data_IF_716224964911
#
_entry.id   IF_716224964911
#
_cell.length_a   1.000
_cell.length_b   1.000
_cell.length_c   1.000
_cell.angle_alpha   90.00
_cell.angle_beta   90.00
_cell.angle_gamma   90.00
#
_symmetry.space_group_name_H-M   'P 1'
#
loop_
_entity.id
_entity.type
_entity.pdbx_description
1 polymer ?
#
# COMPACT_ATOMS: atom_id res chain seq x y z
N UNK A 1 -34.93 -34.77 1.58
CA UNK A 1 -34.43 -34.65 2.97
C UNK A 1 -32.79 -34.10 2.72
N UNK A 2 -32.28 -33.30 1.64
CA UNK A 2 -31.54 -32.78 0.84
C UNK A 2 -31.12 -31.15 1.13
N UNK A 3 -32.10 -30.26 1.47
CA UNK A 3 -31.94 -29.12 1.19
C UNK A 3 -31.85 -28.08 2.58
N UNK A 4 -31.84 -28.39 3.66
CA UNK A 4 -31.70 -28.36 5.48
C UNK A 4 -30.30 -27.47 5.32
N UNK A 5 -29.03 -28.64 4.80
CA UNK A 5 -27.46 -28.61 5.26
C UNK A 5 -27.27 -27.54 4.42
N UNK A 6 -27.10 -26.91 3.38
CA UNK A 6 -27.19 -25.85 2.63
C UNK A 6 -27.17 -24.55 3.09
N UNK A 7 -28.49 -24.26 3.64
CA UNK A 7 -29.13 -23.42 4.27
C UNK A 7 -27.78 -22.93 5.86
N UNK A 8 -27.55 -23.70 6.45
CA UNK A 8 -26.87 -22.98 7.57
C UNK A 8 -25.49 -22.99 7.36
N UNK A 9 -24.56 -23.62 5.98
CA UNK A 9 -23.11 -22.95 5.85
C UNK A 9 -23.59 -21.62 4.85
N UNK A 10 -24.70 -20.97 4.42
CA UNK A 10 -24.94 -20.03 4.71
C UNK A 10 -25.18 -18.74 5.78
N UNK A 11 -25.71 -19.06 6.73
CA UNK A 11 -25.63 -18.71 7.76
C UNK A 11 -24.65 -17.85 8.40
N UNK A 12 -23.13 -18.76 8.19
CA UNK A 12 -22.14 -18.61 9.00
C UNK A 12 -21.30 -17.48 7.76
N UNK A 13 -21.97 -17.18 6.35
CA UNK A 13 -21.60 -16.47 5.90
C UNK A 13 -21.53 -14.94 6.17
N UNK A 14 -22.45 -14.57 6.96
CA UNK A 14 -22.50 -12.90 8.29
C UNK A 14 -21.25 -12.85 7.97
N UNK A 15 -20.58 -13.58 9.15
CA UNK A 15 -18.85 -13.54 9.58
C UNK A 15 -17.87 -12.96 8.04
N UNK A 16 -17.66 -13.26 7.49
CA UNK A 16 -17.09 -12.85 6.06
C UNK A 16 -16.86 -11.23 5.76
N UNK A 17 -18.39 -10.11 6.29
CA UNK A 17 -19.03 -9.12 6.30
C UNK A 17 -17.57 -8.72 7.62
N UNK A 18 -17.62 -9.41 8.77
CA UNK A 18 -17.16 -8.89 9.83
C UNK A 18 -15.12 -9.34 9.71
N UNK A 19 -15.15 -9.78 9.14
CA UNK A 19 -12.92 -10.16 8.23
C UNK A 19 -13.14 -8.73 8.32
N UNK A 20 -14.19 -7.40 7.34
CA UNK A 20 -13.69 -6.45 6.63
C UNK A 20 -14.05 -5.48 8.03
N UNK A 21 -13.83 -6.04 8.92
CA UNK A 21 -14.44 -4.58 10.12
C UNK A 21 -13.51 -4.25 11.28
N UNK A 22 -12.20 -5.77 11.59
CA UNK A 22 -11.11 -5.71 12.55
C UNK A 22 -10.02 -5.34 12.12
N UNK A 23 -9.75 -5.01 11.01
CA UNK A 23 -7.81 -4.56 10.75
C UNK A 23 -7.96 -3.30 10.99
N UNK A 24 -6.83 -2.60 11.30
CA UNK A 24 -6.71 -1.01 11.35
C UNK A 24 -5.54 -0.59 10.26
N UNK A 25 -6.58 -0.59 9.00
CA UNK A 25 -5.97 -0.21 7.59
C UNK A 25 -4.20 0.70 7.68
N UNK A 26 -3.67 0.89 9.27
CA UNK A 26 -2.88 1.84 9.66
C UNK A 26 -1.80 0.79 10.06
N UNK A 27 -1.97 -0.20 10.36
CA UNK A 27 -0.78 -1.23 10.63
C UNK A 27 0.36 -1.49 9.71
N UNK A 28 -0.80 -1.81 8.63
CA UNK A 28 0.30 -1.71 7.26
C UNK A 28 1.21 -0.33 6.66
N UNK A 29 1.25 0.69 7.12
CA UNK A 29 2.05 1.93 7.39
C UNK A 29 3.49 1.22 7.70
N UNK A 30 3.87 0.21 8.57
CA UNK A 30 4.85 0.03 9.27
C UNK A 30 5.03 -1.67 8.88
N UNK A 31 5.16 -1.93 7.89
CA UNK A 31 5.72 -3.45 7.72
C UNK A 31 6.97 -3.39 7.33
N UNK A 32 8.02 -3.05 8.42
CA UNK A 32 9.58 -3.31 8.39
C UNK A 32 9.43 -4.90 8.44
N UNK A 33 9.12 -5.92 7.39
CA UNK A 33 9.32 -6.76 7.50
C UNK A 33 10.87 -7.38 7.67
N UNK A 34 10.79 -7.96 8.97
CA UNK A 34 12.02 -8.09 9.39
C UNK A 34 12.96 -8.41 8.97
N UNK A 35 13.95 -7.95 8.49
CA UNK A 35 15.75 -7.93 8.15
C UNK A 35 15.80 -6.93 9.50
N UNK A 36 16.22 -8.28 10.57
CA UNK A 36 17.00 -7.31 12.01
C UNK A 36 18.48 -7.75 11.20
N UNK A 37 18.85 -6.41 11.88
CA UNK A 37 20.43 -6.19 11.46
C UNK A 37 21.06 -5.44 10.43
N UNK A 38 20.22 -5.01 9.12
CA UNK A 38 20.58 -4.42 7.73
C UNK A 38 20.27 -2.99 7.88
N UNK A 39 20.68 -2.08 8.71
CA UNK A 39 20.30 -0.61 8.32
C UNK A 39 21.20 0.56 7.20
N UNK A 40 20.73 1.54 6.56
CA UNK A 40 21.31 1.95 5.70
C UNK A 40 20.84 3.62 5.88
N UNK A 41 21.86 4.37 6.61
CA UNK A 41 21.18 5.49 7.16
C UNK A 41 22.10 6.46 6.89
N UNK A 42 21.50 7.65 6.41
CA UNK A 42 21.72 9.14 5.47
C UNK A 42 21.06 9.81 6.61
N UNK A 43 22.17 11.20 5.69
CA UNK A 43 21.85 12.27 6.55
C UNK A 43 21.74 13.69 5.27
N UNK A 44 20.70 13.92 4.74
CA UNK A 44 20.09 15.09 3.87
C UNK A 44 20.59 15.91 4.01
N UNK A 45 21.36 17.08 3.36
CA UNK A 45 21.13 18.44 4.00
C UNK A 45 21.71 19.40 2.12
N UNK A 46 21.20 20.68 2.51
CA UNK A 46 21.54 21.61 1.39
C UNK A 46 22.96 22.35 1.29
N UNK A 47 23.39 22.33 0.95
CA UNK A 47 24.56 22.92 0.42
C UNK A 47 24.92 24.08 1.53
N UNK A 48 24.05 24.76 2.23
CA UNK A 48 23.87 25.91 3.49
C UNK A 48 24.40 25.21 4.56
N UNK A 49 24.23 23.93 4.65
CA UNK A 49 24.40 22.87 6.20
C UNK A 49 23.12 22.50 6.40
N UNK A 50 21.94 23.17 5.97
CA UNK A 50 20.62 23.38 6.75
C UNK A 50 20.05 21.22 6.27
N UNK A 51 19.53 21.25 7.08
CA UNK A 51 18.85 19.95 7.14
C UNK A 51 17.86 19.23 5.90
N UNK A 52 17.85 18.98 5.18
CA UNK A 52 17.25 18.69 4.16
C UNK A 52 15.76 17.71 4.53
N UNK A 53 14.67 18.46 5.30
CA UNK A 53 13.67 17.89 5.72
C UNK A 53 13.26 17.60 4.94
N UNK A 54 11.89 16.30 5.13
CA UNK A 54 10.44 15.44 4.68
C UNK A 54 11.31 15.47 2.72
N UNK A 55 12.11 14.91 3.00
CA UNK A 55 12.86 14.42 1.05
C UNK A 55 12.71 13.69 0.79
N UNK A 56 12.13 12.81 -0.19
CA UNK A 56 12.06 11.75 -0.50
C UNK A 56 13.44 10.88 -0.97
N UNK A 57 13.74 9.69 -0.41
CA UNK A 57 14.99 8.99 -1.28
C UNK A 57 14.29 7.35 -1.20
N UNK A 58 14.38 7.57 -2.75
CA UNK A 58 14.03 5.88 -3.53
C UNK A 58 15.68 5.40 -3.25
N UNK A 59 15.01 4.25 -2.72
CA UNK A 59 16.48 3.16 -2.98
C UNK A 59 16.04 2.08 -3.62
N UNK A 60 16.62 1.42 -4.40
CA UNK A 60 16.85 0.28 -4.96
C UNK A 60 18.11 -0.65 -5.34
N UNK A 61 18.17 -2.12 -5.70
CA UNK A 61 19.62 -3.08 -6.14
C UNK A 61 18.96 -3.08 -7.49
N UNK A 62 20.38 -3.77 -8.13
CA UNK A 62 20.57 -4.04 -9.54
C UNK A 62 20.12 -5.50 -9.39
N UNK A 63 19.83 -6.00 -10.25
CA UNK A 63 19.64 -7.87 -10.71
C UNK A 63 18.17 -7.88 -10.81
N UNK A 64 17.95 -9.66 -11.07
CA UNK A 64 16.77 -10.32 -11.09
C UNK A 64 15.91 -10.33 -9.98
N UNK A 65 16.42 -9.95 -8.84
CA UNK A 65 15.98 -9.62 -7.76
C UNK A 65 15.68 -8.09 -7.24
N UNK A 66 15.55 -7.42 -7.60
CA UNK A 66 15.40 -6.27 -7.43
C UNK A 66 14.40 -5.82 -6.30
N UNK A 67 14.75 -5.62 -4.95
CA UNK A 67 14.28 -4.58 -3.96
C UNK A 67 14.26 -3.61 -4.69
N UNK A 68 13.37 -2.58 -4.07
CA UNK A 68 13.18 -1.58 -3.86
C UNK A 68 12.59 -0.93 -2.81
N UNK A 69 12.43 0.23 -2.39
CA UNK A 69 12.00 1.17 -1.30
C UNK A 69 12.14 2.71 -1.38
N UNK A 70 10.91 3.14 -0.61
CA UNK A 70 11.22 4.68 -0.71
C UNK A 70 11.15 5.16 0.99
N UNK A 71 12.10 5.98 1.39
CA UNK A 71 11.84 6.77 2.50
C UNK A 71 11.92 7.93 2.57
N UNK A 72 11.54 8.77 3.68
CA UNK A 72 11.72 10.27 3.94
C UNK A 72 12.54 10.62 4.83
N UNK A 73 13.25 11.49 4.21
CA UNK A 73 14.33 12.16 5.61
C UNK A 73 12.82 12.52 6.68
N UNK A 74 13.48 12.91 8.21
CA UNK A 74 13.09 13.29 9.11
C UNK A 74 13.55 15.42 9.14
N UNK A 75 13.13 15.78 10.43
CA UNK A 75 13.13 17.19 10.91
C UNK A 75 15.19 17.28 11.15
N UNK A 76 15.59 16.29 11.34
CA UNK A 76 17.12 16.98 11.04
C UNK A 76 17.72 16.40 9.82
N UNK A 77 17.03 15.91 8.73
CA UNK A 77 17.51 15.63 7.41
C UNK A 77 17.55 13.97 7.48
N UNK A 78 17.35 13.25 8.53
CA UNK A 78 17.98 11.81 8.79
C UNK A 78 16.83 11.01 8.23
N UNK A 79 17.42 9.97 7.42
CA UNK A 79 16.73 8.60 7.16
C UNK A 79 16.85 7.49 7.69
N UNK A 80 16.26 6.42 8.41
CA UNK A 80 16.66 5.25 8.31
C UNK A 80 16.11 4.32 7.62
N UNK A 81 16.65 3.29 7.11
CA UNK A 81 15.62 1.91 6.75
C UNK A 81 16.17 0.61 6.52
N UNK A 82 15.62 -0.44 6.53
CA UNK A 82 15.70 -1.58 6.57
C UNK A 82 16.23 -1.65 4.91
N UNK A 83 17.90 -3.06 4.73
CA UNK A 83 17.89 -2.94 3.23
C UNK A 83 18.73 -4.34 3.18
N UNK A 84 18.55 -5.17 1.96
CA UNK A 84 19.36 -6.29 2.16
C UNK A 84 20.69 -5.75 2.38
N UNK A 85 21.39 -6.98 2.36
CA UNK A 85 23.05 -6.94 2.33
C UNK A 85 23.53 -7.39 1.08
N UNK A 86 23.35 -5.88 0.60
CA UNK A 86 24.05 -6.00 -0.62
C UNK A 86 24.61 -4.38 -1.00
N UNK A 87 24.77 -4.32 -2.48
CA UNK A 87 25.13 -2.86 -2.94
C UNK A 87 23.66 -2.22 -3.33
N UNK A 88 23.37 -1.48 -2.85
CA UNK A 88 21.86 -0.18 -2.64
C UNK A 88 22.37 0.76 -3.49
N UNK A 89 21.00 1.06 -4.79
CA UNK A 89 21.42 2.61 -5.23
C UNK A 89 20.72 3.37 -4.66
N UNK A 90 20.53 5.10 -4.74
CA UNK A 90 19.77 5.87 -3.72
C UNK A 90 19.40 6.90 -4.77
N UNK A 91 18.40 6.88 -5.27
CA UNK A 91 17.68 9.11 -5.85
C UNK A 91 17.17 9.60 -5.21
N UNK A 92 17.16 10.99 -5.26
CA UNK A 92 16.48 11.67 -4.18
C UNK A 92 16.74 12.99 -5.04
N UNK A 93 15.53 13.20 -5.62
CA UNK A 93 14.55 14.73 -6.66
C UNK A 93 13.79 15.43 -5.79
N UNK A 94 14.49 16.50 -5.43
CA UNK A 94 14.11 17.76 -5.29
C UNK A 94 13.80 18.79 -5.71
N UNK A 95 12.52 19.18 -5.72
CA UNK A 95 12.39 20.37 -6.53
C UNK A 95 13.12 21.64 -6.19
N UNK A 96 14.07 22.00 -7.10
CA UNK A 96 14.64 23.27 -7.07
C UNK A 96 16.50 23.04 -7.11
N UNK A 97 16.70 21.71 -6.75
CA UNK A 97 17.82 20.96 -6.11
C UNK A 97 18.05 19.71 -7.57
N UNK A 98 19.09 19.64 -7.99
CA UNK A 98 19.68 18.70 -8.99
C UNK A 98 19.55 17.43 -7.93
N UNK A 99 19.07 16.74 -9.01
CA UNK A 99 18.44 15.45 -8.88
C UNK A 99 19.80 14.65 -8.10
N UNK A 100 20.05 13.87 -7.18
CA UNK A 100 21.49 13.85 -6.64
C UNK A 100 21.01 11.89 -6.35
N UNK A 101 22.52 11.33 -7.06
CA UNK A 101 22.28 9.92 -6.55
C UNK A 101 23.38 9.10 -6.32
N UNK A 102 22.99 7.96 -5.60
CA UNK A 102 24.65 7.79 -5.35
C UNK A 102 24.68 5.91 -5.23
N UNK A 103 25.23 5.21 -5.04
CA UNK A 103 25.55 3.62 -4.95
C UNK A 103 26.58 3.44 -3.70
N UNK A 104 26.10 2.74 -2.64
CA UNK A 104 26.43 2.37 -1.48
C UNK A 104 26.23 0.69 -1.28
N UNK A 105 28.23 0.46 -0.66
CA UNK A 105 28.18 -1.21 -0.53
C UNK A 105 27.50 -1.15 0.90
N UNK A 106 26.45 -2.35 1.37
CA UNK A 106 25.92 -2.64 2.57
C UNK A 106 26.61 -4.16 2.43
N UNK A 107 27.23 -4.34 1.43
CA UNK A 107 27.02 -6.03 1.72
C UNK A 107 28.16 -6.59 2.85
N UNK A 108 29.02 -5.65 3.54
CA UNK A 108 30.40 -5.91 4.65
C UNK A 108 29.71 -5.97 6.21
N UNK A 109 29.62 -7.05 6.92
CA UNK A 109 29.53 -7.56 8.26
C UNK A 109 29.97 -6.66 9.11
N UNK A 110 29.26 -6.15 10.04
CA UNK A 110 27.69 -5.97 9.88
C UNK A 110 27.11 -4.96 9.00
N UNK A 111 26.13 -5.28 8.20
CA UNK A 111 25.12 -4.42 7.22
C UNK A 111 24.57 -3.60 7.49
N UNK A 112 25.45 -2.47 7.48
CA UNK A 112 25.94 -1.08 8.01
C UNK A 112 26.38 -0.08 7.02
N UNK A 113 25.84 0.99 6.70
CA UNK A 113 26.31 2.17 5.76
C UNK A 113 25.50 3.19 6.53
N UNK A 114 26.49 4.77 6.30
CA UNK A 114 26.24 5.68 6.76
C UNK A 114 26.62 6.68 6.09
N UNK A 115 25.64 7.69 4.84
CA UNK A 115 25.85 8.43 3.51
C UNK A 115 25.63 9.41 4.04
N UNK A 116 26.45 10.60 3.86
CA UNK A 116 26.02 12.03 4.40
C UNK A 116 25.56 12.62 2.37
N UNK A 117 24.77 13.23 2.45
CA UNK A 117 23.98 13.79 1.03
C UNK A 117 23.87 15.19 0.74
N UNK A 118 24.86 15.57 -0.31
CA UNK A 118 24.54 17.48 0.03
C UNK A 118 23.74 17.13 -1.45
N UNK A 119 22.83 18.10 -1.43
CA UNK A 119 21.79 18.73 -2.29
C UNK A 119 22.71 20.02 -2.99
N UNK A 120 22.67 19.93 -3.94
CA UNK A 120 22.79 21.24 -4.74
C UNK A 120 21.94 21.75 -5.44
N UNK A 121 21.52 23.49 -5.30
CA UNK A 121 21.24 24.45 -5.88
C UNK A 121 21.10 24.09 -7.18
N UNK A 122 19.58 24.06 -8.20
CA UNK A 122 19.96 24.05 -9.87
C UNK A 122 20.23 25.37 -10.05
N UNK A 123 21.60 25.91 -10.58
CA UNK A 123 22.47 27.22 -10.93
C UNK A 123 21.44 28.18 -12.04
N UNK A 124 20.81 29.33 -11.80
CA UNK A 124 20.34 29.45 -12.59
C UNK A 124 21.25 30.21 -14.02
N UNK A 125 22.14 29.76 -14.41
CA UNK A 125 22.78 29.77 -15.61
C UNK A 125 21.71 29.26 -17.00
N UNK A 126 22.01 29.91 -17.58
CA UNK A 126 21.07 29.83 -18.76
C UNK A 126 20.87 28.15 -19.49
N UNK A 127 19.90 28.38 -20.51
CA UNK A 127 19.33 27.27 -20.93
C UNK A 127 20.38 26.96 -22.31
N UNK A 128 21.64 26.01 -22.07
CA UNK A 128 21.81 25.42 -22.97
C UNK A 128 21.07 24.26 -23.64
N UNK A 129 20.53 24.04 -25.13
CA UNK A 129 19.90 23.32 -25.98
C UNK A 129 18.55 22.78 -25.35
N UNK A 130 17.82 22.39 -26.31
CA UNK A 130 16.59 21.78 -26.12
C UNK A 130 16.47 20.42 -25.85
N UNK A 131 16.68 20.22 -24.45
CA UNK A 131 16.34 19.09 -23.86
C UNK A 131 14.71 19.25 -24.03
N UNK A 132 14.55 17.93 -24.72
CA UNK A 132 13.10 17.92 -25.21
C UNK A 132 12.41 16.67 -23.95
N UNK A 133 12.77 17.31 -23.00
CA UNK A 133 11.65 16.95 -21.73
C UNK A 133 10.96 17.75 -21.26
N UNK A 134 10.00 17.16 -21.68
CA UNK A 134 8.24 17.79 -20.92
C UNK A 134 8.16 17.97 -19.73
N UNK A 135 8.31 19.35 -19.10
CA UNK A 135 8.42 19.55 -17.88
C UNK A 135 6.27 19.22 -17.48
N UNK A 136 6.30 18.50 -16.61
CA UNK A 136 5.15 18.38 -16.51
C UNK A 136 4.53 19.58 -15.84
N UNK A 137 3.96 20.04 -16.87
CA UNK A 137 2.87 21.72 -16.45
C UNK A 137 2.27 21.52 -15.33
N UNK A 138 1.81 20.56 -14.66
CA UNK A 138 1.60 20.24 -13.43
C UNK A 138 2.43 20.50 -12.22
N UNK A 139 3.64 20.42 -12.19
CA UNK A 139 4.50 20.92 -11.45
C UNK A 139 4.91 22.25 -11.33
N UNK A 140 4.88 22.57 -11.92
CA UNK A 140 5.26 23.97 -12.64
C UNK A 140 4.00 25.30 -12.38
N UNK A 141 2.91 24.16 -12.02
CA UNK A 141 2.23 25.45 -11.51
C UNK A 141 1.49 25.27 -9.96
N UNK A 142 2.56 24.68 -9.29
CA UNK A 142 2.59 24.45 -7.07
C UNK A 142 3.04 26.02 -7.13
N UNK A 143 2.60 26.80 -5.93
CA UNK A 143 2.75 27.92 -5.68
C UNK A 143 3.29 27.29 -4.30
N UNK A 144 4.64 28.08 -3.62
CA UNK A 144 5.11 27.97 -2.44
C UNK A 144 4.19 28.16 -1.35
N UNK A 145 2.69 28.82 -1.14
CA UNK A 145 2.08 29.06 -0.42
C UNK A 145 1.00 27.53 -0.14
N UNK A 146 1.08 27.09 -1.24
CA UNK A 146 -0.14 25.70 -1.60
C UNK A 146 1.13 24.44 -0.97
N UNK A 147 2.61 24.40 -1.69
CA UNK A 147 3.25 23.37 -1.49
C UNK A 147 3.36 23.86 0.26
N UNK A 148 3.35 24.80 0.84
CA UNK A 148 3.58 24.85 2.72
C UNK A 148 2.36 24.51 3.02
N UNK A 149 1.24 24.21 2.67
CA UNK A 149 -0.05 24.04 3.58
C UNK A 149 0.04 22.22 3.28
N UNK A 150 0.32 21.95 2.50
CA UNK A 150 0.47 20.34 1.75
C UNK A 150 1.43 19.77 2.60
N UNK A 151 2.86 20.41 3.03
CA UNK A 151 3.97 19.97 3.86
C UNK A 151 3.18 20.23 5.78
N UNK A 152 2.47 21.10 5.68
CA UNK A 152 1.92 21.21 6.88
C UNK A 152 0.77 19.81 6.91
N UNK A 153 -0.12 19.33 6.38
CA UNK A 153 -1.42 18.72 5.87
C UNK A 153 -0.35 17.05 6.23
N UNK A 154 1.19 17.36 5.58
CA UNK A 154 1.51 15.89 5.68
C UNK A 154 2.47 15.56 6.81
N UNK A 155 2.79 16.59 7.28
CA UNK A 155 3.46 16.77 9.19
C UNK A 155 2.10 16.35 10.01
N UNK A 156 0.95 16.67 10.43
CA UNK A 156 -0.49 16.15 10.72
C UNK A 156 -0.13 14.91 10.74
N UNK A 157 -0.27 14.26 9.23
CA UNK A 157 -0.16 12.68 9.17
C UNK A 157 0.76 12.54 9.94
N UNK A 158 1.75 12.88 9.71
CA UNK A 158 2.82 11.45 10.33
C UNK A 158 2.80 11.85 11.73
N UNK A 159 2.43 12.98 12.50
CA UNK A 159 2.08 13.06 13.73
C UNK A 159 0.88 12.41 14.15
N UNK A 160 0.16 11.51 13.21
CA UNK A 160 -1.42 11.05 13.49
C UNK A 160 -2.30 11.80 13.77
N UNK A 161 -2.01 13.39 13.36
CA UNK A 161 -3.44 14.02 13.67
C UNK A 161 -3.74 14.63 12.65
N UNK A 162 -4.62 13.43 12.05
CA UNK A 162 -5.90 13.22 11.18
C UNK A 162 -6.67 14.80 10.82
N UNK A 163 -7.05 14.66 12.40
CA UNK A 163 -8.00 16.05 12.25
C UNK A 163 -7.35 17.52 11.79
N UNK A 164 -6.61 17.41 12.38
CA UNK A 164 -5.22 19.21 11.84
C UNK A 164 -4.61 18.75 10.63
N UNK A 165 -4.62 17.61 9.77
CA UNK A 165 -3.86 17.54 9.11
C UNK A 165 -5.27 18.23 7.63
N UNK A 166 -6.63 17.98 7.86
CA UNK A 166 -7.73 18.31 6.89
C UNK A 166 -7.81 19.80 6.48
N UNK A 167 -7.04 20.60 7.62
CA UNK A 167 -7.48 22.17 7.47
C UNK A 167 -6.42 22.39 6.50
N UNK A 168 -5.21 22.01 6.22
CA UNK A 168 -4.22 22.60 6.23
C UNK A 168 -3.94 21.61 4.56
N UNK A 169 -4.48 20.43 4.35
CA UNK A 169 -4.60 20.13 2.85
C UNK A 169 -5.73 20.56 2.11
N UNK A 170 -6.73 21.13 2.78
CA UNK A 170 -8.19 21.73 2.15
C UNK A 170 -7.54 23.02 1.69
N UNK A 171 -6.85 23.73 2.58
CA UNK A 171 -6.11 25.19 1.79
C UNK A 171 -5.21 25.16 0.50
N UNK A 172 -4.56 23.61 0.76
CA UNK A 172 -3.17 23.98 -0.12
C UNK A 172 -4.04 23.19 -1.45
N UNK A 173 -5.64 22.74 -1.68
CA UNK A 173 -6.00 22.39 -2.50
C UNK A 173 -6.56 23.66 -2.79
N UNK A 174 -7.23 24.41 -2.18
CA UNK A 174 -8.06 25.68 -2.38
C UNK A 174 -7.10 26.79 -3.22
N UNK A 175 -5.46 26.70 -2.83
CA UNK A 175 -4.51 27.67 -3.69
C UNK A 175 -4.26 26.36 -5.03
N UNK A 176 -3.85 25.24 -5.16
CA UNK A 176 -3.83 24.22 -5.90
C UNK A 176 -4.73 23.30 -6.42
N UNK A 177 -6.14 23.51 -6.88
CA UNK A 177 -7.42 22.82 -7.14
C UNK A 177 -6.59 21.60 -8.11
N UNK A 178 -5.42 21.78 -8.97
CA UNK A 178 -5.06 20.33 -9.35
C UNK A 178 -3.74 20.13 -8.52
N UNK A 179 -3.88 20.18 -7.35
CA UNK A 179 -2.64 19.09 -6.46
C UNK A 179 -3.18 17.87 -6.23
N UNK A 180 -3.11 16.58 -7.14
CA UNK A 180 -3.98 15.08 -6.86
C UNK A 180 -2.89 14.72 -5.24
N UNK A 181 -1.89 15.09 -5.31
CA UNK A 181 -1.56 14.54 -3.76
C UNK A 181 -2.06 15.03 -2.66
N UNK A 182 -2.22 16.51 -2.66
CA UNK A 182 -2.79 17.24 -1.75
C UNK A 182 -4.67 16.04 -1.81
N UNK A 183 -5.54 15.80 -2.77
CA UNK A 183 -6.20 15.44 -2.81
C UNK A 183 -6.18 13.75 -2.07
N UNK A 184 -5.28 13.35 -2.52
CA UNK A 184 -4.94 11.87 -1.54
C UNK A 184 -4.86 11.69 -0.42
N UNK A 185 -3.78 12.78 -0.09
CA UNK A 185 -3.47 12.58 1.61
C UNK A 185 -4.60 13.15 2.33
N UNK A 186 -5.89 14.28 1.44
CA UNK A 186 -6.95 14.50 2.31
C UNK A 186 -8.02 13.17 2.32
N UNK A 187 -7.76 12.52 1.03
CA UNK A 187 -8.94 11.21 1.52
C UNK A 187 -8.10 10.48 2.35
N UNK A 188 -7.20 10.23 2.74
CA UNK A 188 -6.39 9.23 3.94
C UNK A 188 -6.83 9.63 5.39
N UNK A 189 -6.69 11.50 5.43
CA UNK A 189 -6.55 11.87 6.75
C UNK A 189 -8.64 11.78 6.93
N UNK A 190 -9.60 11.98 5.94
CA UNK A 190 -11.03 11.84 6.10
C UNK A 190 -11.22 10.58 6.34
N UNK A 191 -10.90 9.33 5.61
CA UNK A 191 -10.55 8.16 6.40
C UNK A 191 -10.46 7.63 7.76
N UNK A 192 -9.26 8.23 8.26
CA UNK A 192 -8.66 8.00 9.54
C UNK A 192 -10.24 8.77 10.83
N UNK A 193 -10.45 9.60 10.21
CA UNK A 193 -11.75 10.65 10.86
C UNK A 193 -13.14 9.91 10.67
N UNK A 194 -12.89 8.60 10.19
CA UNK A 194 -14.25 8.40 9.89
C UNK A 194 -15.24 8.57 8.58
N UNK A 195 -15.14 9.80 8.03
CA UNK A 195 -15.67 10.92 6.85
C UNK A 195 -15.41 9.87 5.52
N UNK A 196 -15.69 8.85 5.67
CA UNK A 196 -16.01 7.81 4.27
C UNK A 196 -16.58 8.61 2.85
N UNK A 197 -17.35 9.07 2.92
CA UNK A 197 -18.28 9.61 1.52
C UNK A 197 -16.97 10.81 1.25
N UNK A 198 -16.69 11.42 2.37
CA UNK A 198 -15.45 13.02 2.11
C UNK A 198 -14.21 12.29 1.28
N UNK A 199 -13.54 11.41 1.93
CA UNK A 199 -12.31 10.50 1.46
C UNK A 199 -12.58 10.14 0.23
N UNK A 200 -14.17 9.31 -0.71
CA UNK A 200 -14.16 8.73 -1.85
C UNK A 200 -14.25 9.95 -2.58
N UNK A 201 -14.80 11.49 -2.37
CA UNK A 201 -14.84 12.55 -3.08
C UNK A 201 -13.23 12.87 -3.44
N UNK A 202 -12.84 12.85 -2.19
CA UNK A 202 -11.29 13.37 -2.68
C UNK A 202 -10.37 12.40 -3.24
N UNK A 203 -10.77 11.45 -3.39
CA UNK A 203 -9.71 10.33 -3.42
C UNK A 203 -10.24 10.45 -5.22
N UNK A 204 -11.52 10.22 -6.05
CA UNK A 204 -11.98 10.23 -6.97
C UNK A 204 -11.60 11.71 -7.86
N UNK A 205 -11.24 12.77 -6.95
CA UNK A 205 -10.85 13.91 -7.64
C UNK A 205 -8.98 14.07 -8.02
N UNK A 206 -8.36 13.00 -7.20
CA UNK A 206 -6.83 12.90 -6.87
C UNK A 206 -6.71 11.90 -8.39
N UNK A 207 -7.05 10.92 -8.91
CA UNK A 207 -7.21 10.23 -9.79
C UNK A 207 -7.66 10.80 -11.08
N UNK A 208 -8.77 11.43 -11.32
CA UNK A 208 -9.55 12.42 -11.95
C UNK A 208 -8.04 13.60 -12.70
N UNK A 209 -7.12 14.18 -11.70
CA UNK A 209 -6.65 14.71 -11.80
C UNK A 209 -5.33 13.96 -12.38
N UNK A 210 -4.99 12.79 -11.64
CA UNK A 210 -3.75 11.99 -12.18
C UNK A 210 -4.20 10.29 -11.94
N UNK A 211 -4.19 9.74 -13.15
CA UNK A 211 -4.77 8.80 -13.51
C UNK A 211 -3.46 7.81 -12.94
N UNK A 212 -2.50 7.62 -12.50
CA UNK A 212 -1.13 7.17 -12.18
C UNK A 212 -1.04 7.27 -10.27
N UNK A 213 -2.15 6.81 -9.59
CA UNK A 213 -1.78 7.15 -8.17
C UNK A 213 -2.66 5.40 -7.50
N UNK A 214 -1.48 5.02 -7.23
CA UNK A 214 -1.95 3.76 -6.76
C UNK A 214 -2.83 3.55 -5.12
N UNK A 215 -2.39 4.24 -4.82
CA UNK A 215 -2.82 4.22 -3.07
C UNK A 215 -4.10 4.92 -3.08
N UNK A 216 -4.48 5.86 -4.32
CA UNK A 216 -5.68 6.31 -4.76
C UNK A 216 -6.56 5.28 -5.18
N UNK A 217 -6.24 4.57 -5.65
CA UNK A 217 -6.93 3.27 -6.28
C UNK A 217 -7.08 2.12 -5.71
N UNK A 218 -6.30 1.75 -4.84
CA UNK A 218 -6.21 0.91 -3.59
C UNK A 218 -7.54 1.48 -2.57
N UNK A 219 -7.31 3.14 -1.86
CA UNK A 219 -7.86 2.84 -1.04
C UNK A 219 -9.87 3.34 -1.58
N UNK A 220 -9.97 3.44 -2.56
CA UNK A 220 -11.30 3.87 -3.57
C UNK A 220 -11.98 2.24 -3.64
N UNK A 221 -11.04 1.13 -4.11
CA UNK A 221 -11.33 -0.27 -3.70
C UNK A 221 -11.88 -0.44 -2.61
N UNK A 222 -10.94 -0.50 -1.42
CA UNK A 222 -10.99 -0.91 -0.01
C UNK A 222 -12.10 0.08 0.67
N UNK A 223 -12.85 1.12 0.22
CA UNK A 223 -13.93 2.03 0.56
C UNK A 223 -15.24 0.90 -0.01
N UNK A 224 -15.43 0.99 -1.37
CA UNK A 224 -16.48 -0.04 -1.91
C UNK A 224 -16.77 -0.65 -1.43
N UNK A 225 -15.35 -1.68 -1.34
CA UNK A 225 -15.57 -2.69 -0.08
C UNK A 225 -16.38 -3.50 0.57
N UNK A 226 -16.02 -2.37 1.55
CA UNK A 226 -16.36 -2.23 2.89
C UNK A 226 -17.72 -1.33 3.03
N UNK A 227 -18.05 -0.28 2.03
CA UNK A 227 -19.59 -0.02 1.95
C UNK A 227 -20.68 -0.36 1.28
N UNK A 228 -20.03 -2.04 1.30
CA UNK A 228 -20.84 -2.96 0.35
C UNK A 228 -21.04 -2.42 -1.30
N UNK A 229 -20.37 -1.84 -1.65
CA UNK A 229 -20.09 -1.42 -3.74
C UNK A 229 -19.74 -2.28 -4.02
N UNK A 230 -19.64 -3.19 -3.66
CA UNK A 230 -18.24 -4.89 -4.15
C UNK A 230 -18.50 -4.81 -5.49
N UNK A 231 -19.27 -4.09 -6.53
CA UNK A 231 -19.54 -4.02 -7.97
C UNK A 231 -18.51 -2.99 -8.58
N UNK A 232 -18.48 -1.78 -7.54
CA UNK A 232 -17.37 -0.53 -7.79
C UNK A 232 -16.35 -0.70 -7.36
N UNK A 233 -15.64 -1.79 -6.82
CA UNK A 233 -14.70 -1.88 -6.08
C UNK A 233 -13.78 -2.89 -6.93
N UNK A 234 -13.75 -3.36 -7.78
CA UNK A 234 -13.33 -4.48 -9.07
C UNK A 234 -12.15 -3.26 -9.59
N UNK A 235 -12.84 -2.26 -10.36
CA UNK A 235 -12.09 -1.40 -11.41
C UNK A 235 -10.93 -0.56 -10.68
N UNK A 236 -11.22 0.32 -9.66
CA UNK A 236 -9.85 0.80 -9.05
C UNK A 236 -8.83 -0.28 -8.74
N UNK A 237 -9.15 -1.60 -8.38
CA UNK A 237 -8.04 -2.66 -7.26
C UNK A 237 -7.55 -3.07 -8.66
N UNK A 238 -8.25 -3.51 -10.06
CA UNK A 238 -7.68 -3.54 -11.01
C UNK A 238 -6.47 -2.54 -11.33
N UNK A 239 -7.10 -1.51 -11.36
CA UNK A 239 -6.01 -0.57 -12.02
C UNK A 239 -4.91 -0.38 -11.54
N UNK A 240 -5.06 -0.82 -9.71
CA UNK A 240 -4.08 -0.59 -8.69
C UNK A 240 -3.03 -1.95 -9.37
N UNK A 241 -3.78 -3.14 -9.38
CA UNK A 241 -2.89 -4.31 -9.81
C UNK A 241 -2.08 -4.18 -10.81
N UNK A 242 -2.24 -3.52 -11.97
CA UNK A 242 -2.10 -2.78 -13.09
C UNK A 242 -0.93 -1.85 -12.70
N UNK A 243 -0.91 -1.02 -12.18
CA UNK A 243 -0.02 0.03 -11.66
C UNK A 243 1.55 -0.60 -10.55
N UNK A 244 0.95 -1.53 -9.56
CA UNK A 244 2.00 -2.26 -8.69
C UNK A 244 1.66 -3.54 -9.09
N UNK A 245 2.28 -4.00 -10.27
CA UNK A 245 1.81 -5.91 -10.61
C UNK A 245 2.78 -6.64 -9.11
N UNK A 246 3.54 -6.49 -8.74
CA UNK A 246 4.09 -7.22 -7.68
C UNK A 246 3.61 -6.83 -6.39
N UNK A 247 2.82 -6.05 -5.95
CA UNK A 247 1.92 -5.90 -4.74
C UNK A 247 0.98 -6.82 -4.56
N UNK A 248 1.05 -7.94 -3.48
CA UNK A 248 0.34 -8.83 -3.02
C UNK A 248 -1.35 -8.41 -2.44
N UNK A 249 -1.13 -6.83 -1.70
CA UNK A 249 -2.11 -6.67 -1.44
C UNK A 249 -3.10 -6.12 -2.34
N UNK A 250 -2.85 -5.85 -3.73
CA UNK A 250 -3.51 -5.93 -4.98
C UNK A 250 -4.40 -7.01 -5.56
N UNK A 251 -3.65 -8.03 -5.48
CA UNK A 251 -4.15 -9.74 -5.49
C UNK A 251 -4.97 -9.72 -4.25
N UNK A 252 -5.01 -10.03 -3.44
CA UNK A 252 -5.22 -10.06 -1.48
C UNK A 252 -7.08 -9.28 -1.88
N UNK A 253 -7.14 -7.90 -2.28
CA UNK A 253 -8.07 -7.07 -2.11
C UNK A 253 -9.01 -7.75 -3.28
N UNK A 254 -8.27 -8.17 -4.64
CA UNK A 254 -9.22 -8.90 -5.71
C UNK A 254 -9.70 -10.15 -5.37
N UNK A 255 -9.01 -10.53 -4.51
CA UNK A 255 -9.72 -12.14 -4.37
C UNK A 255 -10.70 -11.82 -3.27
N UNK A 256 -10.88 -11.10 -2.33
CA UNK A 256 -11.75 -10.89 -1.79
C UNK A 256 -13.18 -10.24 -2.26
N UNK A 257 -13.25 -9.81 -3.43
CA UNK A 257 -14.03 -8.46 -4.05
C UNK A 257 -14.57 -9.44 -5.33
N UNK A 258 -13.97 -10.38 -5.98
CA UNK A 258 -14.40 -11.53 -6.93
C UNK A 258 -14.80 -12.64 -6.43
N UNK A 259 -14.69 -13.00 -4.75
CA UNK A 259 -15.32 -13.69 -3.99
C UNK A 259 -16.90 -13.42 -3.51
N UNK A 260 -16.57 -11.91 -3.41
CA UNK A 260 -18.10 -11.23 -3.12
C UNK A 260 -18.90 -11.09 -4.03
N UNK A 261 -18.28 -10.79 -4.88
CA UNK A 261 -19.30 -10.82 -6.87
C UNK A 261 -19.19 -12.25 -7.22
N UNK A 262 -19.22 -13.30 -6.30
CA UNK A 262 -19.53 -14.71 -6.68
C UNK A 262 -18.61 -15.58 -7.44
N UNK A 263 -17.61 -14.76 -8.35
CA UNK A 263 -16.62 -15.57 -9.30
C UNK A 263 -15.58 -15.67 -8.55
N UNK A 264 -16.14 -17.46 -8.01
CA UNK A 264 -15.10 -18.20 -7.41
C UNK A 264 -14.34 -18.56 -7.81
N UNK A 265 -13.77 -18.50 -9.22
CA UNK A 265 -12.35 -19.36 -9.92
C UNK A 265 -11.83 -18.10 -10.51
N UNK A 266 -12.10 -16.63 -10.36
CA UNK A 266 -11.59 -15.90 -10.09
C UNK A 266 -10.46 -15.27 -8.66
N UNK A 267 -11.60 -15.57 -7.79
CA UNK A 267 -11.19 -15.32 -6.33
C UNK A 267 -10.04 -16.06 -6.00
N UNK A 268 -10.44 -17.51 -6.01
CA UNK A 268 -8.69 -18.56 -5.90
C UNK A 268 -8.16 -18.28 -6.79
N UNK A 269 -8.22 -17.99 -8.21
CA UNK A 269 -6.54 -17.29 -9.03
C UNK A 269 -5.99 -16.06 -8.38
N UNK A 270 -6.84 -15.07 -7.82
CA UNK A 270 -6.27 -13.71 -7.15
C UNK A 270 -5.56 -13.88 -5.66
N UNK A 271 -6.11 -15.31 -4.93
CA UNK A 271 -5.83 -15.46 -3.87
C UNK A 271 -4.23 -15.98 -3.99
N UNK A 272 -4.04 -17.41 -5.29
CA UNK A 272 -3.23 -18.03 -5.15
C UNK A 272 -1.91 -17.16 -5.55
N UNK A 273 -2.22 -15.85 -6.53
CA UNK A 273 -1.44 -15.05 -6.73
C UNK A 273 -0.73 -14.14 -6.02
N UNK A 274 -1.13 -14.05 -4.68
CA UNK A 274 -1.23 -13.01 -3.75
C UNK A 274 -0.04 -14.35 -2.77
N UNK A 275 -0.84 -14.66 -2.35
CA UNK A 275 0.32 -16.03 -2.06
C UNK A 275 2.00 -15.83 -2.59
N UNK A 276 1.65 -16.56 -4.05
CA UNK A 276 2.89 -16.48 -4.82
C UNK A 276 3.69 -14.92 -4.56
N UNK A 277 3.01 -13.79 -4.49
CA UNK A 277 3.38 -13.21 -4.14
C UNK A 277 4.22 -12.36 -3.00
N UNK A 278 3.85 -13.53 -2.12
CA UNK A 278 4.38 -13.37 -0.57
C UNK A 278 3.76 -12.32 0.16
N UNK A 279 2.27 -12.52 -0.10
CA UNK A 279 1.19 -12.17 1.04
C UNK A 279 1.26 -12.64 2.52
N UNK A 280 1.56 -11.93 3.52
CA UNK A 280 1.72 -11.97 4.63
C UNK A 280 0.07 -12.64 5.71
N UNK A 281 -0.93 -11.76 4.74
CA UNK A 281 -2.01 -12.25 6.31
C UNK A 281 -2.50 -13.61 5.72
N UNK A 282 -2.52 -14.84 6.61
CA UNK A 282 -3.34 -15.60 6.74
C UNK A 282 -4.66 -16.00 6.01
N UNK A 283 -5.71 -14.79 6.13
CA UNK A 283 -6.74 -15.14 6.01
C UNK A 283 -6.92 -14.66 4.02
N UNK A 284 -5.45 -14.58 3.67
CA UNK A 284 -5.46 -15.45 1.87
C UNK A 284 -5.93 -16.69 2.05
N UNK A 285 -5.48 -17.58 2.46
CA UNK A 285 -5.61 -19.12 2.46
C UNK A 285 -7.33 -19.44 2.95
N UNK A 286 -8.08 -18.43 3.62
CA UNK A 286 -9.14 -18.72 4.20
C UNK A 286 -10.00 -18.21 2.44
N UNK A 287 -10.05 -17.07 2.34
CA UNK A 287 -10.38 -16.85 1.05
C UNK A 287 -10.53 -18.01 -0.28
N UNK A 288 -8.82 -18.12 0.01
CA UNK A 288 -8.86 -19.41 -1.43
C UNK A 288 -9.63 -20.85 -0.86
N UNK A 289 -9.34 -21.43 0.71
CA UNK A 289 -10.47 -22.29 0.87
C UNK A 289 -12.00 -21.92 0.66
N UNK A 290 -12.51 -21.27 1.09
CA UNK A 290 -13.93 -20.85 0.53
C UNK A 290 -14.36 -21.14 -0.50
N UNK A 291 -13.54 -20.07 -1.64
CA UNK A 291 -13.47 -20.37 -3.30
C UNK A 291 -13.35 -21.78 -3.90
N UNK A 292 -12.49 -22.41 -3.48
CA UNK A 292 -12.89 -23.42 -3.82
C UNK A 292 -13.95 -24.73 -2.88
N UNK A 293 -13.95 -24.70 -1.89
CA UNK A 293 -15.53 -25.33 -1.84
C UNK A 293 -17.08 -24.75 -2.62
N UNK A 294 -16.50 -23.98 -2.79
CA UNK A 294 -17.82 -22.86 -3.63
C UNK A 294 -17.51 -23.75 -5.31
N UNK A 295 -16.38 -23.80 -5.84
CA UNK A 295 -15.99 -24.81 -6.69
C UNK A 295 -16.18 -26.23 -6.81
N UNK A 296 -16.37 -26.85 -5.53
CA UNK A 296 -16.66 -28.12 -5.24
C UNK A 296 -15.34 -28.76 -4.96
N UNK A 297 -14.17 -28.13 -4.83
CA UNK A 297 -13.06 -28.38 -4.39
C UNK A 297 -12.40 -28.83 -3.05
N UNK A 298 -13.26 -29.81 -2.64
CA UNK A 298 -13.00 -29.97 -1.22
C UNK A 298 -11.33 -30.10 -0.47
N UNK A 299 -11.13 -31.19 -1.43
CA UNK A 299 -9.68 -31.46 -1.00
C UNK A 299 -8.52 -30.32 -0.99
N UNK A 300 -8.50 -29.45 -2.39
CA UNK A 300 -7.62 -27.98 -2.10
C UNK A 300 -8.65 -27.04 -1.31
N UNK A 301 -9.76 -27.31 -0.90
CA UNK A 301 -9.96 -26.11 -0.07
C UNK A 301 -9.55 -26.67 1.66
N UNK A 302 -9.39 -28.15 2.03
CA UNK A 302 -9.01 -28.42 3.50
C UNK A 302 -7.35 -28.25 3.39
N UNK A 303 -6.70 -28.17 2.13
CA UNK A 303 -5.27 -27.54 2.29
C UNK A 303 -4.89 -26.10 2.57
N UNK A 304 -5.79 -25.63 1.73
CA UNK A 304 -5.96 -24.43 1.77
C UNK A 304 -5.98 -23.74 3.29
N UNK A 305 -7.11 -24.42 3.89
CA UNK A 305 -7.79 -23.66 5.34
C UNK A 305 -6.57 -24.66 6.62
N UNK A 306 -6.08 -25.20 6.16
CA UNK A 306 -5.04 -26.20 6.94
C UNK A 306 -3.70 -25.21 6.85
N UNK A 307 -3.06 -24.49 5.85
CA UNK A 307 -2.72 -23.56 5.76
C UNK A 307 -2.79 -22.43 6.62
N UNK A 308 -3.93 -21.59 6.41
CA UNK A 308 -4.51 -21.05 7.47
C UNK A 308 -3.89 -21.08 8.99
N UNK A 309 -4.29 -22.27 9.51
CA UNK A 309 -4.34 -22.77 10.91
C UNK A 309 -2.86 -23.04 11.10
N UNK A 310 -2.09 -23.60 10.15
CA UNK A 310 -0.61 -23.18 10.55
C UNK A 310 -0.19 -21.76 10.86
N UNK A 311 -0.65 -20.61 10.40
CA UNK A 311 -0.07 -19.21 10.80
C UNK A 311 -1.10 -18.47 11.69
N UNK A 312 -2.29 -18.99 11.79
CA UNK A 312 -3.38 -18.76 13.15
C UNK A 312 -3.98 -20.00 13.31
N UNK A 313 -3.86 -20.76 14.91
CA UNK A 313 -4.43 -21.31 15.20
C UNK A 313 -5.03 -21.37 16.48
N UNK A 314 -5.48 -20.36 16.90
CA UNK A 314 -5.97 -19.41 18.02
C UNK A 314 -7.07 -18.29 18.16
N UNK A 315 -6.79 -17.29 16.92
CA UNK A 315 -8.44 -17.02 16.26
C UNK A 315 -9.57 -17.78 16.39
N UNK A 316 -10.74 -16.31 16.89
CA UNK A 316 -11.82 -17.20 16.62
C UNK A 316 -12.33 -17.64 15.14
N UNK A 317 -11.87 -17.66 14.04
CA UNK A 317 -11.30 -17.73 12.68
C UNK A 317 -11.24 -19.08 12.21
N UNK A 318 -9.66 -19.16 13.93
CA UNK A 318 -9.66 -20.50 13.64
C UNK A 318 -10.13 -21.96 14.21
N UNK A 319 -11.33 -21.41 15.09
CA UNK A 319 -11.67 -22.51 15.61
C UNK A 319 -13.13 -22.67 14.73
N UNK A 320 -13.97 -22.04 13.87
CA UNK A 320 -14.68 -21.99 12.56
C UNK A 320 -14.15 -22.56 11.39
N UNK A 321 -12.70 -22.44 10.95
CA UNK A 321 -11.85 -23.45 9.96
C UNK A 321 -11.78 -24.96 10.60
N UNK A 322 -11.32 -24.78 12.07
CA UNK A 322 -10.99 -26.38 12.35
C UNK A 322 -12.14 -27.23 12.25
N UNK A 323 -13.23 -26.52 12.40
CA UNK A 323 -14.53 -27.15 12.18
C UNK A 323 -14.76 -27.36 11.29
N UNK A 324 -14.74 -26.84 10.23
CA UNK A 324 -14.54 -27.28 8.48
C UNK A 324 -13.73 -27.97 7.72
N UNK A 325 -12.49 -27.76 8.24
CA UNK A 325 -11.73 -28.80 7.54
C UNK A 325 -12.45 -30.48 8.55
N UNK A 326 -12.43 -30.61 9.85
CA UNK A 326 -13.36 -31.58 10.66
C UNK A 326 -14.43 -32.33 9.48
N UNK A 327 -15.73 -31.37 9.35
CA UNK A 327 -16.57 -31.67 7.94
C UNK A 327 -16.19 -31.89 6.92
N UNK A 328 -15.10 -31.82 5.94
CA UNK A 328 -14.54 -31.81 5.05
C UNK A 328 -14.04 -33.26 5.05
N UNK A 329 -13.08 -34.00 6.56
CA UNK A 329 -12.32 -34.75 6.53
C UNK A 329 -13.75 -36.06 6.51
N UNK A 330 -15.09 -35.81 7.29
CA UNK A 330 -16.01 -36.68 7.55
C UNK A 330 -16.46 -37.19 6.04
N UNK A 331 -16.86 -35.98 5.17
CA UNK A 331 -17.42 -36.65 4.00
C UNK A 331 -16.59 -36.92 2.73
N UNK A 332 -15.07 -36.55 2.74
CA UNK A 332 -13.97 -37.26 2.05
C UNK A 332 -14.05 -38.79 2.25
N UNK A 333 -13.79 -39.12 3.46
CA UNK A 333 -13.50 -40.29 3.78
C UNK A 333 -14.91 -41.50 4.13
N UNK A 334 -15.84 -40.91 3.21
CA UNK A 334 -16.60 -42.26 2.75
C UNK A 334 -16.62 -41.93 1.23
#
# INVERSE_FOLDING_TARGET
>A
MRIRSCQKLARNMAWIAFVFSALPVLAQLQSESGMEGTNFQGVVHYENNAPAQFVQVELWTDGESSWRTTTMTDRMGKFQVGVPCMVIQYRINTPGYRPEWGRVDVSTNPCRALEWITLKKKSNSTPEGPATGVVDGRIAAITPEARAEFDNGQRAINDDDFSGAIPHLQKAIALNPKYAEAYQLLGVAQLKTNQASQAEASLLKAIEIEDRMPRSQYLLGVIYARTNRVEMAEKPLNRFAELEPDNPDAQFELAKVTFALKKFPEAAGHARNAIKLKETDPGVYVVLGYALLRQKKADDARHAFQHFLKYDSTSPMAADVKNLVAQIDQKVGK
#
